data_IF_474383943493
#
_entry.id   IF_474383943493
#
_cell.length_a   1.000
_cell.length_b   1.000
_cell.length_c   1.000
_cell.angle_alpha   90.00
_cell.angle_beta   90.00
_cell.angle_gamma   90.00
#
_symmetry.space_group_name_H-M   'P 1'
#
loop_
_entity.id
_entity.type
_entity.pdbx_description
1 polymer ?
#
# COMPACT_ATOMS: atom_id res chain seq x y z
N UNK A 1 7.25 -17.97 -8.61
CA UNK A 1 6.92 -19.38 -8.18
C UNK A 1 7.26 -18.86 -6.20
N UNK A 2 8.23 -19.16 -6.18
CA UNK A 2 8.26 -19.12 -4.61
C UNK A 2 7.68 -18.03 -4.02
N UNK A 3 7.24 -16.46 -3.97
CA UNK A 3 6.26 -15.42 -3.66
C UNK A 3 4.86 -16.05 -4.08
N UNK A 4 4.18 -16.98 -4.76
CA UNK A 4 3.02 -17.45 -4.66
C UNK A 4 3.13 -18.12 -3.65
N UNK A 5 3.77 -19.15 -4.08
CA UNK A 5 3.77 -20.43 -2.54
C UNK A 5 3.77 -19.46 -1.24
N UNK A 6 4.49 -18.62 -1.06
CA UNK A 6 4.86 -18.12 0.13
C UNK A 6 3.35 -17.36 0.46
N UNK A 7 2.84 -16.71 -0.48
CA UNK A 7 1.33 -15.91 -0.17
C UNK A 7 0.30 -17.20 0.09
N UNK A 8 0.54 -18.42 -0.89
CA UNK A 8 -0.85 -19.04 -0.39
C UNK A 8 -0.75 -19.68 0.92
N UNK A 9 0.56 -20.30 1.32
CA UNK A 9 0.75 -21.30 2.61
C UNK A 9 0.72 -20.23 3.63
N UNK A 10 1.49 -19.06 3.67
CA UNK A 10 1.75 -18.20 4.79
C UNK A 10 0.99 -16.83 5.06
N UNK A 11 0.91 -16.19 3.85
CA UNK A 11 0.19 -14.80 4.37
C UNK A 11 -1.19 -14.93 4.02
N UNK A 12 -1.77 -15.59 3.39
CA UNK A 12 -3.50 -15.89 2.94
C UNK A 12 -3.96 -16.63 4.27
N UNK A 13 -3.39 -17.84 4.86
CA UNK A 13 -3.95 -18.11 6.18
C UNK A 13 -3.78 -17.44 7.53
N UNK A 14 -2.61 -17.03 7.55
CA UNK A 14 -2.36 -15.93 8.64
C UNK A 14 -3.48 -14.64 8.84
N UNK A 15 -3.60 -14.12 7.30
CA UNK A 15 -4.00 -12.85 7.30
C UNK A 15 -5.99 -13.44 7.81
N UNK A 16 -6.29 -14.64 7.17
CA UNK A 16 -7.91 -15.10 7.05
C UNK A 16 -8.31 -15.63 8.65
N UNK A 17 -7.03 -16.15 9.38
CA UNK A 17 -7.33 -16.84 10.45
C UNK A 17 -7.10 -16.09 11.46
N UNK A 18 -6.29 -15.10 11.72
CA UNK A 18 -5.86 -13.80 12.80
C UNK A 18 -6.46 -12.49 12.28
N UNK A 19 -6.61 -11.95 11.02
CA UNK A 19 -7.46 -10.70 11.08
C UNK A 19 -8.56 -10.59 10.43
N UNK A 20 -9.22 -11.86 9.81
CA UNK A 20 -10.59 -11.60 9.62
C UNK A 20 -11.01 -10.69 8.73
N UNK A 21 -10.25 -10.75 7.65
CA UNK A 21 -10.59 -9.05 6.66
C UNK A 21 -11.56 -9.22 5.88
N UNK A 22 -12.28 -8.08 5.98
CA UNK A 22 -13.35 -7.96 5.48
C UNK A 22 -13.23 -6.71 4.24
N UNK A 23 -13.36 -6.82 3.01
CA UNK A 23 -13.04 -6.01 1.61
C UNK A 23 -13.82 -5.74 1.14
N UNK A 24 -14.49 -4.01 0.90
CA UNK A 24 -15.71 -3.58 0.41
C UNK A 24 -14.78 -3.24 -0.66
N UNK A 25 -16.00 -2.74 -1.71
CA UNK A 25 -15.47 -1.96 -3.03
C UNK A 25 -14.21 -2.74 -3.53
N UNK A 26 -13.95 -3.90 -3.48
CA UNK A 26 -12.89 -5.12 -3.82
C UNK A 26 -13.14 -5.33 -5.32
N UNK A 27 -13.96 -4.82 -6.44
CA UNK A 27 -14.06 -4.90 -7.26
C UNK A 27 -13.37 -3.82 -8.24
N UNK A 28 -12.79 -2.85 -7.28
CA UNK A 28 -12.02 -1.51 -7.82
C UNK A 28 -10.44 -2.01 -7.78
N UNK A 29 -10.44 -3.03 -7.21
CA UNK A 29 -9.11 -4.02 -7.50
C UNK A 29 -8.28 -3.69 -8.60
N UNK A 30 -7.22 -3.34 -9.13
CA UNK A 30 -6.73 -4.01 -10.85
C UNK A 30 -6.41 -5.12 -10.44
N UNK A 31 -6.66 -6.40 -11.83
CA UNK A 31 -6.43 -7.48 -11.29
C UNK A 31 -5.35 -7.42 -12.94
N UNK A 32 -5.09 -6.47 -13.53
CA UNK A 32 -4.05 -6.76 -15.06
C UNK A 32 -3.54 -4.68 -15.01
N UNK A 33 -2.29 -4.13 -15.47
CA UNK A 33 -2.06 -3.13 -16.05
C UNK A 33 -1.33 -2.42 -14.72
N UNK A 34 -1.02 -1.45 -15.48
CA UNK A 34 0.07 -0.41 -14.50
C UNK A 34 -1.30 0.08 -13.10
N UNK A 35 -1.17 0.49 -12.20
CA UNK A 35 -1.96 1.09 -11.21
C UNK A 35 -0.77 1.03 -10.25
N UNK A 36 -1.33 2.74 -9.17
CA UNK A 36 -0.98 2.85 -7.79
C UNK A 36 -1.94 2.49 -6.36
N UNK A 37 -1.85 2.02 -5.88
CA UNK A 37 -2.78 1.51 -4.65
C UNK A 37 -2.02 3.14 -3.46
N UNK A 38 -3.02 3.14 -3.07
CA UNK A 38 -2.99 4.31 -2.00
C UNK A 38 -3.42 3.58 -1.08
N UNK A 39 -2.62 3.56 0.40
CA UNK A 39 -3.34 3.21 1.60
C UNK A 39 -2.71 3.86 2.72
N UNK A 40 -3.17 3.74 3.76
CA UNK A 40 -3.08 4.47 4.94
C UNK A 40 -2.24 3.24 5.97
N UNK A 41 -1.37 3.85 6.76
CA UNK A 41 -0.30 3.12 6.98
C UNK A 41 0.18 3.69 8.62
N UNK A 42 -0.77 2.12 9.21
CA UNK A 42 -0.77 2.20 10.79
C UNK A 42 0.18 1.11 11.49
N UNK A 43 0.52 -0.03 10.58
CA UNK A 43 0.72 -1.47 10.88
C UNK A 43 1.96 -2.00 10.04
N UNK A 44 2.71 -2.97 10.65
CA UNK A 44 3.19 -4.12 10.16
C UNK A 44 2.76 -4.85 9.10
N UNK A 45 1.83 -4.78 9.12
CA UNK A 45 0.70 -6.17 8.39
C UNK A 45 -0.11 -5.16 6.87
N UNK A 46 0.20 -3.73 7.16
CA UNK A 46 -0.93 -3.20 6.29
C UNK A 46 0.02 -3.78 5.01
N UNK A 47 0.98 -4.03 4.58
CA UNK A 47 1.31 -4.63 2.94
C UNK A 47 0.83 -5.53 3.17
N UNK A 48 1.02 -6.79 3.89
CA UNK A 48 0.63 -7.81 3.75
C UNK A 48 -0.61 -8.86 3.64
N UNK A 49 -1.52 -7.46 4.28
CA UNK A 49 -3.00 -7.27 4.57
C UNK A 49 -3.46 -6.89 3.62
N UNK A 50 -2.95 -5.38 2.37
CA UNK A 50 -3.28 -5.47 1.18
C UNK A 50 -2.92 -6.24 0.05
N UNK A 51 -1.73 -6.43 0.73
CA UNK A 51 -1.37 -7.93 -0.70
C UNK A 51 -2.28 -9.22 -0.66
N UNK A 52 -2.48 -9.26 0.47
CA UNK A 52 -3.58 -10.69 0.10
C UNK A 52 -5.53 -10.39 -0.11
N UNK A 53 -5.47 -9.42 -0.25
CA UNK A 53 -6.15 -8.85 -1.01
C UNK A 53 -6.48 -9.71 -2.69
N UNK A 54 -4.96 -9.38 -3.78
CA UNK A 54 -4.98 -9.86 -4.66
C UNK A 54 -5.03 -11.29 -5.02
N UNK A 55 -5.46 -11.76 -5.88
CA UNK A 55 -5.41 -13.02 -6.47
C UNK A 55 -4.25 -13.93 -6.53
N UNK A 56 -4.06 -15.07 -6.37
CA UNK A 56 -2.10 -15.15 -6.45
C UNK A 56 -2.19 -14.82 -8.17
N UNK A 57 -2.38 -15.17 -8.91
CA UNK A 57 -1.83 -14.94 -10.39
C UNK A 57 -1.27 -13.47 -10.42
N UNK A 58 -1.80 -12.84 -9.59
CA UNK A 58 -1.35 -10.98 -9.49
C UNK A 58 -0.96 -10.69 -8.67
N UNK A 59 -0.41 -11.68 -7.82
CA UNK A 59 0.88 -11.09 -6.97
C UNK A 59 2.26 -10.80 -7.10
N UNK A 60 2.56 -11.48 -8.03
CA UNK A 60 4.09 -11.46 -8.62
C UNK A 60 3.93 -9.79 -9.49
N UNK A 61 3.13 -9.19 -9.63
CA UNK A 61 2.64 -8.02 -10.29
C UNK A 61 2.35 -6.82 -9.30
N UNK A 62 2.34 -7.41 -7.94
CA UNK A 62 2.22 -6.05 -6.86
C UNK A 62 3.34 -5.87 -6.54
N UNK A 63 3.94 -4.92 -6.27
CA UNK A 63 4.96 -4.20 -5.15
C UNK A 63 5.23 -3.46 -4.52
N UNK A 64 5.18 -3.34 -3.33
CA UNK A 64 5.10 -2.37 -2.31
C UNK A 64 6.23 -1.47 -2.82
N UNK A 65 6.38 -0.27 -2.57
CA UNK A 65 7.13 0.90 -2.56
C UNK A 65 7.51 0.70 -0.85
N UNK A 66 9.32 1.32 -0.53
CA UNK A 66 9.35 1.15 0.72
C UNK A 66 11.14 2.17 0.68
N UNK A 67 11.33 2.56 2.35
CA UNK A 67 12.60 3.23 2.28
C UNK A 67 13.69 1.81 1.97
N UNK A 68 14.84 2.43 1.74
CA UNK A 68 15.76 1.64 1.14
C UNK A 68 16.18 1.35 2.71
N UNK A 69 16.72 2.06 3.45
CA UNK A 69 17.14 2.14 4.56
C UNK A 69 16.73 1.36 5.99
N UNK A 70 15.46 0.71 5.77
CA UNK A 70 14.53 -0.01 6.61
C UNK A 70 15.11 -1.22 6.29
N UNK A 71 15.37 -1.49 4.93
CA UNK A 71 15.19 -2.90 4.39
C UNK A 71 16.68 -3.79 4.12
N UNK A 72 17.54 -2.82 3.89
CA UNK A 72 18.91 -2.82 3.51
C UNK A 72 20.00 -3.34 4.64
N UNK A 73 19.86 -3.21 5.85
CA UNK A 73 20.71 -3.61 6.88
C UNK A 73 20.97 -4.75 7.03
N UNK A 74 20.36 -5.90 7.00
CA UNK A 74 20.10 -7.16 7.04
C UNK A 74 20.16 -7.62 5.64
N UNK A 75 21.09 -8.69 5.74
CA UNK A 75 21.24 -9.62 4.20
C UNK A 75 19.95 -10.42 4.12
N UNK A 76 18.93 -10.88 4.89
CA UNK A 76 18.00 -11.74 5.36
C UNK A 76 16.67 -11.14 5.46
N UNK A 77 16.35 -9.92 5.76
CA UNK A 77 15.62 -9.28 5.55
C UNK A 77 15.47 -8.58 4.02
N UNK A 78 16.96 -7.67 3.25
CA UNK A 78 16.95 -7.88 2.69
C UNK A 78 16.29 -8.39 1.34
N UNK A 79 16.97 -9.80 1.29
CA UNK A 79 16.79 -10.93 0.47
C UNK A 79 15.07 -10.93 0.60
N UNK A 80 14.09 -11.22 1.40
CA UNK A 80 12.99 -11.40 1.91
C UNK A 80 11.80 -9.93 1.40
N UNK A 81 12.49 -8.91 1.63
CA UNK A 81 12.23 -7.79 1.08
C UNK A 81 11.87 -7.69 -0.04
N UNK A 82 13.13 -8.00 -1.19
CA UNK A 82 13.11 -8.09 -2.90
C UNK A 82 12.76 -9.40 -3.36
N UNK A 83 12.31 -10.74 -2.95
CA UNK A 83 12.07 -11.94 -3.45
C UNK A 83 11.31 -12.34 -3.02
N UNK A 84 10.14 -11.96 -1.55
CA UNK A 84 9.01 -12.77 -1.34
C UNK A 84 8.44 -11.28 -1.08
N UNK A 85 8.68 -9.81 -0.43
CA UNK A 85 7.82 -8.92 -0.13
C UNK A 85 7.45 -8.46 -1.66
N UNK A 86 8.72 -8.38 -2.46
CA UNK A 86 8.84 -7.52 -3.70
C UNK A 86 8.83 -6.17 -3.54
N UNK A 87 9.10 -5.86 -2.74
CA UNK A 87 9.62 -4.58 -2.43
C UNK A 87 10.75 -3.85 -3.44
N UNK A 88 9.98 -2.37 -4.00
CA UNK A 88 10.44 -1.44 -4.67
C UNK A 88 11.56 -0.77 -3.98
N UNK A 89 12.85 -1.15 -3.44
CA UNK A 89 13.58 0.06 -2.76
C UNK A 89 13.58 1.84 -3.37
N UNK A 90 12.71 2.34 -2.29
CA UNK A 90 13.69 4.48 -2.58
C UNK A 90 14.25 4.58 -1.88
N UNK A 91 15.75 5.29 -2.28
CA UNK A 91 16.74 5.71 -1.06
C UNK A 91 16.03 7.33 -1.74
N UNK A 92 16.10 8.09 -0.39
CA UNK A 92 15.53 9.35 -0.32
C UNK A 92 16.57 10.60 -0.22
N UNK A 93 17.99 9.54 -0.12
CA UNK A 93 19.23 10.08 -0.57
C UNK A 93 19.43 10.68 -1.57
N UNK A 94 18.95 9.53 -2.23
CA UNK A 94 19.40 10.17 -4.38
C UNK A 94 18.42 11.66 -4.80
N UNK A 95 17.35 12.06 -4.04
CA UNK A 95 17.08 13.31 -4.50
C UNK A 95 18.22 15.12 -4.06
N UNK A 96 18.53 14.50 -2.77
CA UNK A 96 20.27 15.38 -2.37
C UNK A 96 21.22 15.05 -3.66
N UNK A 97 21.45 13.96 -4.71
CA UNK A 97 22.41 14.04 -5.68
C UNK A 97 21.59 13.92 -6.45
N UNK A 98 20.79 14.67 -7.22
CA UNK A 98 19.46 14.64 -8.36
C UNK A 98 19.36 14.09 -9.22
N UNK A 99 19.20 12.69 -8.16
CA UNK A 99 18.72 11.39 -9.40
C UNK A 99 17.29 11.63 -9.23
N UNK A 100 16.10 10.93 -10.27
CA UNK A 100 15.04 10.59 -10.13
C UNK A 100 14.97 9.52 -8.34
N UNK A 101 13.92 9.92 -7.72
CA UNK A 101 13.78 8.69 -6.41
C UNK A 101 12.71 7.76 -6.92
N UNK A 102 12.52 8.14 -7.77
CA UNK A 102 10.81 7.07 -8.31
C UNK A 102 11.13 6.95 -9.86
N UNK A 103 12.88 6.65 -9.98
CA UNK A 103 13.14 6.11 -10.93
C UNK A 103 12.52 4.39 -11.22
N UNK A 104 12.87 3.66 -10.70
CA UNK A 104 12.32 2.20 -10.54
C UNK A 104 10.61 2.06 -9.89
N UNK A 105 10.51 2.95 -9.29
CA UNK A 105 8.77 2.74 -9.80
C UNK A 105 7.70 3.19 -10.46
N UNK A 106 8.45 4.28 -11.51
CA UNK A 106 7.70 4.01 -12.73
C UNK A 106 8.49 3.32 -13.74
N UNK A 107 9.53 2.85 -13.36
CA UNK A 107 10.21 1.06 -14.86
C UNK A 107 9.16 0.37 -14.17
N UNK A 108 8.66 -0.31 -13.23
CA UNK A 108 7.87 -0.86 -12.57
C UNK A 108 6.41 -0.61 -13.08
N UNK A 109 5.46 0.76 -12.95
CA UNK A 109 4.68 0.88 -13.68
C UNK A 109 4.69 0.79 -15.35
N UNK A 110 5.80 1.14 -16.30
CA UNK A 110 5.96 0.70 -17.64
C UNK A 110 5.59 -0.44 -17.85
N UNK A 111 6.30 -1.52 -16.94
CA UNK A 111 6.22 -2.91 -16.98
C UNK A 111 4.83 -3.25 -16.15
N UNK A 112 3.38 -2.70 -16.38
CA UNK A 112 2.23 -3.37 -16.10
C UNK A 112 2.08 -4.13 -14.48
N UNK A 113 3.30 -3.18 -13.67
CA UNK A 113 2.93 -3.35 -12.49
C UNK A 113 2.01 -3.10 -11.56
N UNK A 114 1.11 -3.16 -10.43
CA UNK A 114 0.50 -2.79 -9.51
C UNK A 114 1.71 -1.98 -8.46
N UNK A 115 1.55 -0.83 -8.14
CA UNK A 115 2.18 0.02 -7.42
C UNK A 115 2.11 -0.14 -5.86
N UNK A 116 2.03 -0.53 -4.57
CA UNK A 116 1.77 0.31 -3.38
C UNK A 116 2.08 1.40 -2.74
N UNK A 117 1.56 2.38 -2.40
CA UNK A 117 2.16 3.41 -1.56
C UNK A 117 1.28 3.85 -0.50
N UNK A 118 2.29 4.27 0.46
CA UNK A 118 1.81 4.67 1.89
C UNK A 118 2.44 6.03 1.96
N UNK A 119 1.51 6.86 1.51
CA UNK A 119 1.61 8.11 0.86
C UNK A 119 2.22 9.28 2.43
N UNK A 120 1.94 8.74 3.67
CA UNK A 120 2.94 9.19 4.84
C UNK A 120 3.98 8.75 4.99
N UNK A 121 4.45 7.93 4.22
CA UNK A 121 5.75 8.00 4.40
C UNK A 121 6.88 7.39 5.67
N UNK A 122 5.94 6.85 6.83
CA UNK A 122 6.01 6.75 8.24
C UNK A 122 4.45 6.10 8.52
N UNK A 123 5.21 4.77 9.30
CA UNK A 123 3.49 4.61 10.48
C UNK A 123 3.48 5.39 11.01
N UNK A 124 2.11 5.83 11.12
CA UNK A 124 1.02 6.78 12.26
C UNK A 124 0.28 6.26 13.06
N UNK A 125 -0.37 6.98 13.82
CA UNK A 125 -0.98 6.38 15.07
C UNK A 125 -2.30 5.35 14.26
N UNK A 126 -2.45 4.59 14.89
CA UNK A 126 -3.76 3.69 14.79
C UNK A 126 -5.40 4.42 14.31
N UNK A 127 -5.67 3.84 13.59
CA UNK A 127 -6.98 4.74 13.04
C UNK A 127 -7.01 5.95 12.38
N UNK A 128 -5.89 6.80 12.50
CA UNK A 128 -5.79 8.54 12.11
C UNK A 128 -4.51 8.25 10.78
N UNK A 129 -5.10 8.92 9.51
CA UNK A 129 -4.33 8.87 8.58
C UNK A 129 -3.54 10.21 8.57
N UNK A 130 -2.31 10.02 8.60
CA UNK A 130 -1.73 11.31 8.91
C UNK A 130 -1.31 12.18 7.54
N UNK A 131 -0.41 13.07 7.34
CA UNK A 131 -0.54 14.18 6.13
C UNK A 131 0.16 12.97 5.37
N UNK A 132 -0.23 13.19 4.32
CA UNK A 132 0.21 12.74 2.82
C UNK A 132 1.09 13.41 2.37
N UNK A 133 2.44 12.90 1.66
CA UNK A 133 3.32 13.49 0.73
C UNK A 133 2.71 13.34 -0.56
N UNK A 134 3.70 14.35 -1.44
CA UNK A 134 3.48 14.76 -3.05
C UNK A 134 4.29 13.97 -3.51
N UNK A 135 4.62 12.76 -3.23
CA UNK A 135 5.16 11.79 -4.11
C UNK A 135 4.20 11.07 -5.54
N UNK A 136 2.96 11.19 -4.98
CA UNK A 136 2.42 10.19 -6.16
C UNK A 136 1.84 10.98 -7.30
N UNK A 137 1.59 12.27 -6.75
CA UNK A 137 1.66 13.68 -7.68
C UNK A 137 2.41 13.40 -8.79
N UNK A 138 3.77 13.72 -7.96
CA UNK A 138 4.93 13.43 -8.42
C UNK A 138 5.35 11.99 -9.94
N UNK A 139 4.69 11.00 -9.23
CA UNK A 139 4.75 10.01 -10.04
C UNK A 139 3.68 9.84 -11.04
N UNK A 140 2.21 10.71 -11.35
CA UNK A 140 1.11 11.07 -11.84
C UNK A 140 1.50 11.94 -12.79
N UNK A 141 2.06 13.01 -12.64
CA UNK A 141 2.75 13.78 -13.83
C UNK A 141 3.45 13.15 -14.91
N UNK A 142 4.80 12.06 -14.29
CA UNK A 142 5.35 11.01 -15.37
C UNK A 142 4.23 10.43 -16.48
N UNK A 143 3.57 9.51 -15.16
CA UNK A 143 2.20 8.67 -15.67
C UNK A 143 1.27 8.96 -15.67
N UNK A 144 0.29 9.97 -16.14
CA UNK A 144 -0.77 10.72 -16.09
C UNK A 144 -2.08 9.73 -16.95
N UNK A 145 -1.97 8.57 -17.30
CA UNK A 145 -2.66 7.29 -17.59
C UNK A 145 -2.84 6.74 -16.78
N UNK A 146 -2.03 6.54 -15.93
CA UNK A 146 -1.99 5.36 -14.37
C UNK A 146 -2.83 5.85 -13.07
N UNK A 147 -4.42 4.69 -13.08
CA UNK A 147 -5.25 5.24 -11.85
C UNK A 147 -4.65 5.03 -10.77
N UNK A 148 -5.03 5.97 -9.70
CA UNK A 148 -4.96 5.30 -8.03
C UNK A 148 -5.96 5.09 -7.70
N UNK A 149 -5.96 3.93 -6.59
CA UNK A 149 -7.41 3.33 -6.01
C UNK A 149 -6.65 3.77 -4.77
N UNK A 150 -7.68 4.03 -3.78
CA UNK A 150 -7.25 4.87 -2.46
C UNK A 150 -8.26 3.40 -1.94
N UNK A 151 -7.22 3.40 -0.61
CA UNK A 151 -7.66 2.32 0.32
C UNK A 151 -7.42 2.83 1.71
N UNK A 152 -8.66 2.35 2.51
CA UNK A 152 -8.57 2.65 4.05
C UNK A 152 -8.77 1.46 4.99
N UNK A 153 -7.85 1.24 5.47
CA UNK A 153 -7.80 -0.02 6.62
C UNK A 153 -8.24 0.57 7.79
N UNK A 154 -9.33 -0.27 8.73
CA UNK A 154 -9.32 -0.19 9.91
C UNK A 154 -9.25 -1.04 10.73
N UNK A 155 -9.02 -1.22 11.87
CA UNK A 155 -8.51 -2.24 12.97
C UNK A 155 -6.97 -2.90 12.66
N UNK A 156 -6.01 -2.67 11.97
CA UNK A 156 -4.88 -3.15 11.51
C UNK A 156 -3.87 -2.45 12.21
N UNK A 157 -4.06 -1.23 12.88
CA UNK A 157 -3.50 -0.73 14.13
C UNK A 157 -3.53 -0.88 15.12
N UNK A 158 -4.97 -1.50 15.41
CA UNK A 158 -5.36 -1.98 16.74
C UNK A 158 -4.57 -3.51 16.79
N UNK A 159 -4.21 -4.27 16.02
CA UNK A 159 -4.12 -5.76 15.77
C UNK A 159 -2.55 -5.85 15.94
N UNK A 160 -1.67 -4.85 15.59
CA UNK A 160 0.06 -5.05 15.75
C UNK A 160 0.04 -3.53 15.81
N UNK A 161 0.10 -2.84 17.18
CA UNK A 161 0.67 -1.51 16.57
C UNK A 161 1.90 -1.49 16.78
N UNK A 162 2.37 0.17 16.35
CA UNK A 162 3.60 0.42 16.25
C UNK A 162 4.50 0.38 17.35
N UNK A 163 5.65 -0.45 17.31
CA UNK A 163 6.62 -0.91 18.73
C UNK A 163 6.18 -1.82 19.13
N UNK A 164 4.57 -2.58 18.78
CA UNK A 164 4.46 -3.73 19.60
C UNK A 164 5.12 -5.13 18.46
N UNK A 165 5.38 -6.31 19.36
CA UNK A 165 5.34 -7.45 18.88
C UNK A 165 4.32 -8.29 18.89
N UNK A 166 3.36 -8.63 19.99
CA UNK A 166 2.29 -9.19 19.88
C UNK A 166 1.01 -8.52 19.35
N UNK A 167 1.13 -9.83 18.38
CA UNK A 167 -0.18 -9.98 17.29
C UNK A 167 -1.63 -10.28 18.12
N UNK A 168 -2.48 -9.31 18.68
CA UNK A 168 -3.56 -9.37 18.88
C UNK A 168 -4.78 -9.88 17.50
N UNK A 169 -5.26 -10.89 17.79
CA UNK A 169 -6.16 -11.20 16.54
C UNK A 169 -7.71 -9.59 16.66
N UNK A 170 -8.14 -9.34 15.51
CA UNK A 170 -9.20 -8.18 15.82
C UNK A 170 -9.43 -8.65 14.21
N UNK A 171 -10.75 -8.01 14.19
CA UNK A 171 -11.53 -7.68 13.04
C UNK A 171 -11.01 -6.39 12.06
N UNK A 172 -10.62 -6.62 10.98
CA UNK A 172 -10.07 -5.86 10.09
C UNK A 172 -11.20 -5.18 8.69
N UNK A 173 -11.28 -4.01 8.68
CA UNK A 173 -11.79 -3.52 7.21
C UNK A 173 -11.29 -3.15 6.52
N UNK A 174 -11.40 -3.41 5.21
CA UNK A 174 -10.87 -2.74 4.13
C UNK A 174 -12.08 -2.42 3.14
N UNK A 175 -11.74 -0.78 2.86
CA UNK A 175 -12.56 -0.17 2.21
C UNK A 175 -11.59 0.48 1.21
N UNK A 176 -12.61 0.12 0.19
CA UNK A 176 -11.65 0.07 -1.61
C UNK A 176 -12.12 1.37 -2.35
N UNK A 177 -11.46 2.19 -2.36
CA UNK A 177 -12.54 3.36 -3.13
C UNK A 177 -12.29 3.23 -4.83
N UNK A 178 -13.39 4.00 -5.76
CA UNK A 178 -12.87 4.00 -6.94
C UNK A 178 -11.76 4.55 -7.44
N UNK A 179 -11.12 4.08 -8.67
CA UNK A 179 -10.46 4.45 -9.27
C UNK A 179 -10.61 6.22 -9.16
N UNK A 180 -8.94 7.11 -9.33
CA UNK A 180 -8.80 8.50 -9.21
C UNK A 180 -7.98 8.24 -10.67
N UNK A 181 -7.95 9.37 -11.61
CA UNK A 181 -7.17 9.62 -13.01
C UNK A 181 -6.95 11.20 -12.22
N UNK A 182 -5.67 11.35 -13.02
CA UNK A 182 -4.70 12.97 -12.94
C UNK A 182 -5.04 13.39 -14.10
N UNK A 183 -5.48 14.52 -13.31
CA UNK A 183 -6.51 16.14 -13.96
C UNK A 183 -5.21 16.73 -14.08
N UNK A 184 -4.14 16.48 -14.81
CA UNK A 184 -3.56 17.79 -15.17
C UNK A 184 -2.71 18.30 -13.83
N UNK A 185 -3.57 19.03 -12.86
CA UNK A 185 -2.92 19.65 -11.37
C UNK A 185 -2.45 18.79 -10.36
N UNK A 186 -1.26 19.38 -9.94
CA UNK A 186 -1.15 18.61 -8.49
C UNK A 186 -2.08 18.74 -7.79
N UNK A 187 -2.67 20.01 -7.08
CA UNK A 187 -3.09 20.48 -6.24
C UNK A 187 -4.84 20.00 -6.36
N UNK A 188 -5.69 19.71 -7.41
CA UNK A 188 -6.79 19.05 -7.72
C UNK A 188 -6.53 17.46 -7.26
N UNK A 189 -5.42 17.04 -7.70
CA UNK A 189 -5.12 15.36 -7.52
C UNK A 189 -5.26 15.10 -5.97
N UNK A 190 -4.41 16.09 -5.43
CA UNK A 190 -4.18 16.14 -3.78
C UNK A 190 -5.04 16.12 -2.91
N UNK A 191 -6.13 17.08 -3.21
CA UNK A 191 -7.01 17.81 -2.62
C UNK A 191 -8.15 16.58 -3.15
N UNK A 192 -8.59 16.17 -3.90
CA UNK A 192 -9.45 14.77 -4.18
C UNK A 192 -8.75 13.66 -3.49
N UNK A 193 -7.81 13.15 -3.54
CA UNK A 193 -7.12 12.32 -2.58
C UNK A 193 -7.63 12.13 -1.49
N UNK A 194 -7.02 13.02 -1.24
CA UNK A 194 -7.08 13.53 0.55
C UNK A 194 -8.86 13.71 0.83
N UNK A 195 -9.60 14.08 -0.05
CA UNK A 195 -11.10 14.42 0.54
C UNK A 195 -11.73 12.39 0.44
N UNK A 196 -10.98 11.99 -0.74
CA UNK A 196 -11.56 10.00 -0.99
C UNK A 196 -10.97 9.56 0.27
N UNK A 197 -10.09 9.41 0.37
CA UNK A 197 -9.28 8.81 1.86
C UNK A 197 -10.17 9.48 3.50
N UNK A 198 -10.34 10.58 3.23
CA UNK A 198 -11.34 11.28 4.19
C UNK A 198 -13.20 10.46 4.31
N UNK A 199 -13.21 9.94 3.17
CA UNK A 199 -14.73 9.39 3.23
C UNK A 199 -14.87 8.35 3.29
N UNK A 200 -13.39 7.11 2.81
CA UNK A 200 -13.28 5.88 3.10
C UNK A 200 -13.54 5.62 4.77
N UNK A 201 -12.42 6.84 5.54
CA UNK A 201 -11.91 6.25 6.73
C UNK A 201 -13.67 6.95 7.41
N UNK A 202 -14.49 7.98 6.94
CA UNK A 202 -15.72 8.26 7.93
C UNK A 202 -16.70 6.97 7.57
N UNK A 203 -16.28 5.87 6.11
CA UNK A 203 -17.44 4.81 6.22
C UNK A 203 -16.78 3.85 7.01
N UNK A 204 -15.74 3.71 7.09
CA UNK A 204 -15.10 2.43 8.35
C UNK A 204 -15.69 2.69 9.65
N UNK A 205 -15.49 3.98 10.26
CA UNK A 205 -16.02 4.40 11.87
C UNK A 205 -17.81 3.99 11.76
N UNK A 206 -18.25 4.77 10.83
CA UNK A 206 -19.72 4.29 11.38
C UNK A 206 -19.95 2.68 10.99
N UNK A 207 -19.26 1.88 10.27
CA UNK A 207 -19.58 0.42 10.09
C UNK A 207 -19.25 0.04 11.58
N UNK A 208 -18.38 0.37 12.31
CA UNK A 208 -17.95 -0.60 13.28
C UNK A 208 -18.45 0.04 14.38
N UNK A 209 -18.67 1.00 14.81
CA UNK A 209 -20.06 1.77 15.79
C UNK A 209 -21.15 0.94 15.65
N UNK A 210 -21.58 0.12 14.56
CA UNK A 210 -23.00 -0.23 14.53
C UNK A 210 -22.93 -2.12 14.72
#
# INVERSE_FOLDING_TARGET
MLRSVFFLLIVKPLVLLILGINARGREHLPLSGAAIIVANHNSHLDTMALMSLFPLRVINKVHPVAAADYFLCNRFIKWFALNIAGIIPIDRRMKEKGHDVFAAVINALDNNSIVIIFPEGTRGEPEIMGRMKNGIAHLLRERPDVPVIPVFFHGLGKSLPKGEILLVPFFVDAFIGEPLHWEGSRSVFMDKLAKTMSGLQRKAIIVTDN
#
